data_IF_342590307274
#
_entry.id   IF_342590307274
#
_cell.length_a   1.000
_cell.length_b   1.000
_cell.length_c   1.000
_cell.angle_alpha   90.00
_cell.angle_beta   90.00
_cell.angle_gamma   90.00
#
_symmetry.space_group_name_H-M   'P 1'
#
loop_
_entity.id
_entity.type
_entity.pdbx_description
1 polymer ?
#
# COMPACT_ATOMS: atom_id res chain seq x y z
N UNK A 1 11.09 -6.20 5.55
CA UNK A 1 9.35 -6.20 6.39
C UNK A 1 9.25 -4.67 5.70
N UNK A 2 8.05 -4.36 5.42
CA UNK A 2 7.63 -2.96 4.78
C UNK A 2 7.12 -2.07 6.53
N UNK A 3 7.87 -1.24 7.01
CA UNK A 3 8.08 -0.47 7.27
C UNK A 3 7.31 0.96 7.74
N UNK A 4 6.84 1.57 7.00
CA UNK A 4 5.90 2.68 6.80
C UNK A 4 5.29 2.85 4.99
N UNK A 5 4.12 3.46 5.12
CA UNK A 5 3.66 3.83 4.17
C UNK A 5 2.95 5.11 4.25
N UNK A 6 3.53 6.04 3.75
CA UNK A 6 2.39 7.34 3.43
C UNK A 6 2.45 7.88 2.07
N UNK A 7 0.82 8.35 1.92
CA UNK A 7 0.31 8.31 0.76
C UNK A 7 -0.18 9.58 0.86
N UNK A 8 -0.10 10.19 -0.49
CA UNK A 8 -0.75 12.33 -0.43
C UNK A 8 -1.53 11.92 -1.60
N UNK A 9 -2.39 12.55 -0.88
CA UNK A 9 -3.68 13.24 -1.95
C UNK A 9 -4.40 11.69 -2.42
N UNK A 10 -4.62 10.44 -2.46
CA UNK A 10 -5.12 9.24 -3.14
C UNK A 10 -6.14 8.84 -2.23
N UNK A 11 -7.48 8.84 -3.55
CA UNK A 11 -8.96 9.05 -3.14
C UNK A 11 -8.97 9.74 -1.81
N UNK A 12 -9.60 8.83 -0.89
CA UNK A 12 -10.02 9.16 0.50
C UNK A 12 -8.75 9.43 1.19
N UNK A 13 -7.81 8.87 0.68
CA UNK A 13 -6.50 9.20 1.61
C UNK A 13 -5.99 10.42 1.51
N UNK A 14 -5.73 11.59 2.47
CA UNK A 14 -5.48 12.89 2.43
C UNK A 14 -4.06 12.75 3.80
N UNK A 15 -2.94 13.20 3.12
CA UNK A 15 -1.88 12.96 3.64
C UNK A 15 -1.41 11.83 5.19
N UNK A 16 -2.24 10.34 4.48
CA UNK A 16 -2.47 9.28 5.00
C UNK A 16 -0.69 8.51 5.67
N UNK A 17 -0.58 8.41 7.29
CA UNK A 17 0.85 7.52 7.17
C UNK A 17 -0.03 6.23 7.78
N UNK A 18 0.95 5.19 7.90
CA UNK A 18 0.67 4.11 9.06
C UNK A 18 2.33 3.27 8.94
N UNK A 19 2.76 3.19 10.90
CA UNK A 19 3.76 2.73 11.08
C UNK A 19 3.69 1.27 10.77
N UNK A 20 4.07 -0.15 10.37
CA UNK A 20 4.04 -1.53 10.49
C UNK A 20 4.79 -1.91 11.95
N UNK A 21 5.16 -1.03 12.52
CA UNK A 21 5.70 -1.47 14.10
C UNK A 21 5.34 -3.05 14.51
N UNK A 22 4.29 -3.60 14.04
CA UNK A 22 3.69 -4.88 14.65
C UNK A 22 3.48 -5.84 13.83
N UNK A 23 3.90 -7.40 14.11
CA UNK A 23 3.80 -8.39 12.87
C UNK A 23 2.00 -8.35 12.38
N UNK A 24 1.14 -7.89 13.18
CA UNK A 24 0.01 -7.91 12.43
C UNK A 24 -0.61 -6.23 12.28
N UNK A 25 -1.39 -6.08 11.30
CA UNK A 25 -2.49 -4.84 11.62
C UNK A 25 -3.28 -5.07 11.07
N UNK A 26 -4.25 -4.67 11.57
CA UNK A 26 -5.52 -4.42 11.56
C UNK A 26 -6.52 -2.93 11.24
N UNK A 27 -6.90 -2.89 9.92
CA UNK A 27 -7.72 -1.84 9.59
C UNK A 27 -9.26 -2.13 10.19
N UNK A 28 -9.87 -1.24 10.79
CA UNK A 28 -11.27 -1.34 11.54
C UNK A 28 -12.18 0.72 10.80
N UNK A 29 -13.04 0.13 11.01
CA UNK A 29 -13.64 1.52 10.18
C UNK A 29 -14.70 1.31 9.64
N UNK A 30 -16.08 2.28 9.23
CA UNK A 30 -17.49 2.11 8.53
C UNK A 30 -16.79 2.10 7.03
N UNK A 31 -17.87 1.87 6.50
CA UNK A 31 -17.74 1.69 4.81
C UNK A 31 -17.43 3.38 4.37
N UNK A 32 -16.51 3.08 3.30
CA UNK A 32 -16.17 4.52 2.56
C UNK A 32 -14.67 5.05 3.41
N UNK A 33 -14.52 4.70 4.48
CA UNK A 33 -13.29 4.86 5.28
C UNK A 33 -12.11 4.98 5.00
N UNK A 34 -11.87 4.39 3.81
CA UNK A 34 -10.07 4.29 2.92
C UNK A 34 -9.74 2.84 3.19
N UNK A 35 -9.97 2.07 4.27
CA UNK A 35 -9.69 0.26 4.28
C UNK A 35 -9.05 -0.36 3.01
N UNK A 36 -10.18 -0.88 1.75
CA UNK A 36 -10.06 -0.99 1.13
C UNK A 36 -8.72 -0.15 -0.23
N UNK A 37 -8.98 1.48 0.23
CA UNK A 37 -7.88 1.69 -0.78
C UNK A 37 -6.28 1.68 -0.21
N UNK A 38 -6.03 1.66 1.11
CA UNK A 38 -5.06 0.94 1.77
C UNK A 38 -4.56 -0.06 0.95
N UNK A 39 -4.91 -0.96 1.00
CA UNK A 39 -4.89 -2.58 -0.03
C UNK A 39 -4.41 -2.29 -1.30
N UNK A 40 -5.33 -1.17 -2.26
CA UNK A 40 -5.29 -0.85 -3.45
C UNK A 40 -3.94 -0.56 -3.83
N UNK A 41 -3.40 0.45 -2.94
CA UNK A 41 -1.76 1.25 -2.82
C UNK A 41 -0.97 0.19 -2.42
N UNK A 42 -1.03 -0.95 -1.81
CA UNK A 42 -0.16 -1.39 -1.49
C UNK A 42 -0.02 -2.48 -2.46
N UNK A 43 -1.17 -2.54 -3.16
CA UNK A 43 -0.98 -4.15 -4.29
C UNK A 43 -0.21 -3.52 -5.61
N UNK A 44 -0.49 -2.16 -5.76
CA UNK A 44 0.24 -0.87 -6.85
C UNK A 44 1.93 -1.16 -6.72
N UNK A 45 2.00 -0.76 -5.40
CA UNK A 45 3.72 -0.76 -5.23
C UNK A 45 3.75 -2.39 -5.05
N UNK A 46 3.72 -3.31 -4.82
CA UNK A 46 3.70 -4.53 -4.97
C UNK A 46 4.10 -4.97 -6.37
N UNK A 47 2.75 -4.31 -7.75
CA UNK A 47 2.96 -4.97 -8.76
C UNK A 47 4.15 -3.94 -9.49
N UNK A 48 4.36 -3.19 -9.24
CA UNK A 48 5.58 -2.43 -9.76
C UNK A 48 6.90 -2.62 -9.01
N UNK A 49 6.97 -3.28 -8.13
CA UNK A 49 8.10 -3.72 -7.71
C UNK A 49 8.77 -5.06 -8.32
N UNK A 50 7.47 -5.82 -8.43
CA UNK A 50 7.48 -7.38 -9.10
C UNK A 50 7.86 -7.44 -10.96
N UNK A 51 7.12 -6.02 -11.51
CA UNK A 51 6.87 -6.06 -12.75
C UNK A 51 8.39 -5.47 -13.09
N UNK A 52 9.34 -5.08 -12.46
CA UNK A 52 11.06 -4.68 -12.83
C UNK A 52 11.63 -6.27 -12.78
N UNK A 53 10.86 -7.22 -12.21
CA UNK A 53 12.17 -8.64 -11.99
C UNK A 53 11.60 -9.30 -13.67
N UNK A 54 10.18 -9.02 -14.26
CA UNK A 54 10.07 -9.79 -15.74
C UNK A 54 10.59 -9.22 -16.81
N UNK A 55 10.70 -8.03 -16.39
CA UNK A 55 11.98 -7.28 -17.76
C UNK A 55 12.89 -7.78 -17.77
N UNK A 56 13.75 -8.78 -16.98
CA UNK A 56 15.04 -8.81 -16.47
C UNK A 56 15.58 -10.04 -17.16
N UNK A 57 14.45 -10.79 -17.87
CA UNK A 57 15.16 -11.97 -18.49
C UNK A 57 14.55 -12.16 -20.15
N UNK A 58 14.52 -10.60 -20.36
CA UNK A 58 14.51 -10.37 -22.15
C UNK A 58 15.25 -9.00 -22.48
N UNK A 59 16.79 -9.79 -22.29
CA UNK A 59 17.60 -8.79 -23.10
C UNK A 59 18.74 -10.40 -23.92
#
# INVERSE_FOLDING_TARGET
MLKRLYIHNYKCLVNFEIHFDQDVSLFLGGNGSGKSTVFEVLKKIIDMVLEEKKNCHRI
#
